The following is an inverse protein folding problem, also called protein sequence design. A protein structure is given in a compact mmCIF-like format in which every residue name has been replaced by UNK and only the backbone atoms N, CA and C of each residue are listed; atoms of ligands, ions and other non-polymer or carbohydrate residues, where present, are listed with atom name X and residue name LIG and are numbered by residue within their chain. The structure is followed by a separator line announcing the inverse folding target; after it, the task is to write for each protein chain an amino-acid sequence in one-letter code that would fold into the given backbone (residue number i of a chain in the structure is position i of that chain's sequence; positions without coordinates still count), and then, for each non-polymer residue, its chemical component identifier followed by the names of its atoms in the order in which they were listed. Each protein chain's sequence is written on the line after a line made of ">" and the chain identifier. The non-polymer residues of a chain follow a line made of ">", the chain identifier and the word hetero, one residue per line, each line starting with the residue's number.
data_IF_699659982717
#
_entry.id   IF_699659982717
#
_cell.length_a   1.000
_cell.length_b   1.000
_cell.length_c   1.000
_cell.angle_alpha   90.00
_cell.angle_beta   90.00
_cell.angle_gamma   90.00
#
_symmetry.space_group_name_H-M   'P 1'
#
loop_
_entity.id
_entity.type
_entity.pdbx_description
1 polymer ?
#
# COMPACT_ATOMS: atom_id res chain seq x y z
N UNK A 1 3.62 -14.23 -11.88
CA UNK A 1 4.21 -13.15 -11.10
C UNK A 1 3.38 -11.60 -10.97
N UNK A 2 2.72 -11.25 -10.15
CA UNK A 2 1.89 -9.82 -9.83
C UNK A 2 3.59 -8.91 -9.62
N UNK A 3 3.42 -7.64 -10.94
CA UNK A 3 4.71 -6.59 -10.60
C UNK A 3 3.99 -5.65 -9.97
N UNK A 4 4.55 -4.81 -9.23
CA UNK A 4 3.99 -3.75 -8.39
C UNK A 4 5.29 -2.71 -8.89
N UNK A 5 4.50 -1.51 -9.69
CA UNK A 5 5.61 -0.63 -9.87
C UNK A 5 5.43 0.54 -8.66
N UNK A 6 7.22 0.79 -8.54
CA UNK A 6 7.16 1.65 -7.25
C UNK A 6 8.22 3.00 -7.01
N UNK A 7 7.89 3.01 -8.43
CA UNK A 7 8.14 4.66 -8.80
C UNK A 7 7.55 5.77 -8.55
N UNK A 8 6.48 5.80 -8.32
CA UNK A 8 5.71 7.03 -7.58
C UNK A 8 6.03 7.35 -6.01
N UNK A 9 6.90 6.88 -5.43
CA UNK A 9 7.55 7.26 -3.92
C UNK A 9 8.22 8.60 -3.44
N UNK A 10 7.18 8.81 -2.15
CA UNK A 10 7.51 10.50 -2.15
C UNK A 10 9.30 10.70 -1.76
N UNK A 11 10.40 9.30 -1.53
CA UNK A 11 11.08 9.84 -0.66
C UNK A 11 11.90 10.14 -2.04
N UNK A 12 11.65 10.08 -3.26
CA UNK A 12 12.32 10.66 -4.77
C UNK A 12 12.27 11.93 -4.72
N UNK A 13 13.10 12.49 -4.96
CA UNK A 13 13.17 14.15 -4.63
C UNK A 13 12.41 14.67 -5.79
N UNK A 14 12.13 13.90 -7.07
CA UNK A 14 11.11 14.35 -8.33
C UNK A 14 9.90 14.34 -8.62
N UNK A 15 9.30 13.22 -7.28
CA UNK A 15 7.67 12.71 -7.12
C UNK A 15 7.16 13.22 -5.74
N UNK A 16 8.49 13.88 -5.18
CA UNK A 16 8.23 15.39 -3.84
C UNK A 16 8.28 16.14 -4.19
N UNK A 17 8.67 16.86 -5.25
CA UNK A 17 8.30 18.07 -5.84
C UNK A 17 7.15 18.58 -6.62
N UNK A 18 6.57 16.91 -7.73
CA UNK A 18 5.21 16.72 -8.30
C UNK A 18 4.54 17.08 -7.16
N UNK A 19 4.73 16.07 -6.17
CA UNK A 19 3.38 16.16 -5.08
C UNK A 19 3.07 17.75 -4.68
N UNK A 20 4.37 18.36 -4.15
CA UNK A 20 4.21 19.95 -3.49
C UNK A 20 3.60 20.81 -4.06
N UNK A 21 3.92 20.90 -5.75
CA UNK A 21 3.52 21.95 -6.76
C UNK A 21 2.28 21.17 -7.22
N UNK A 22 1.66 20.15 -7.19
CA UNK A 22 0.37 19.95 -7.80
C UNK A 22 1.24 19.60 -9.05
N UNK A 23 2.18 19.07 -9.66
CA UNK A 23 2.76 19.21 -10.87
C UNK A 23 2.42 17.53 -11.34
N UNK A 24 0.98 17.51 -12.25
CA UNK A 24 0.51 16.02 -12.74
C UNK A 24 0.92 15.54 -13.48
N UNK A 25 2.10 16.04 -14.57
CA UNK A 25 2.25 16.47 -15.77
C UNK A 25 3.81 15.02 -14.93
N UNK A 26 4.51 15.32 -14.19
CA UNK A 26 5.66 14.51 -14.07
C UNK A 26 5.03 13.25 -13.15
N UNK A 27 3.74 13.02 -12.44
CA UNK A 27 3.63 12.09 -11.99
C UNK A 27 2.80 11.14 -13.10
N UNK A 28 2.01 11.79 -13.97
CA UNK A 28 1.74 11.10 -15.41
C UNK A 28 2.92 10.53 -16.17
N UNK A 29 4.16 11.05 -16.14
CA UNK A 29 5.13 10.87 -17.38
C UNK A 29 5.56 9.46 -16.19
N UNK A 30 5.78 9.21 -15.27
CA UNK A 30 6.33 7.91 -14.25
C UNK A 30 4.87 7.20 -14.28
N UNK A 31 3.72 7.31 -14.26
CA UNK A 31 3.12 6.33 -14.07
C UNK A 31 3.19 5.52 -15.71
N UNK A 32 3.07 6.61 -17.20
CA UNK A 32 2.98 5.82 -18.58
C UNK A 32 4.24 5.20 -18.62
N UNK A 33 5.57 5.53 -18.08
CA UNK A 33 6.86 4.81 -18.10
C UNK A 33 6.77 3.58 -17.44
N UNK A 34 5.83 3.34 -15.95
CA UNK A 34 5.62 1.94 -15.40
C UNK A 34 5.00 1.18 -16.35
N UNK A 35 3.17 1.60 -16.65
CA UNK A 35 2.87 0.88 -17.51
C UNK A 35 3.44 0.48 -18.76
N UNK A 36 4.49 0.99 -19.56
CA UNK A 36 4.92 0.34 -20.82
C UNK A 36 6.04 -1.02 -20.29
N UNK A 37 6.40 -0.57 -18.81
CA UNK A 37 7.17 -1.19 -18.03
C UNK A 37 6.67 -3.13 -17.79
N UNK A 38 4.97 -3.01 -18.34
CA UNK A 38 4.14 -4.03 -17.93
C UNK A 38 4.11 -4.37 -16.89
N UNK A 39 3.91 -3.54 -15.61
CA UNK A 39 3.78 -3.77 -13.79
C UNK A 39 2.43 -3.91 -14.54
N UNK A 40 1.67 -4.43 -13.39
CA UNK A 40 0.17 -5.10 -12.86
C UNK A 40 -0.37 -4.23 -11.94
N UNK A 41 0.53 -3.63 -11.02
CA UNK A 41 -0.35 -2.36 -10.37
C UNK A 41 0.93 -1.52 -9.82
N UNK A 42 0.38 -0.29 -10.15
CA UNK A 42 1.20 1.20 -9.33
C UNK A 42 1.05 1.55 -8.04
N UNK A 43 2.23 1.36 -7.59
CA UNK A 43 2.16 2.00 -5.80
C UNK A 43 2.40 3.32 -5.64
N UNK A 44 1.49 4.10 -5.07
CA UNK A 44 1.33 5.33 -4.67
C UNK A 44 1.92 5.70 -3.29
N UNK A 45 3.47 5.73 -3.33
CA UNK A 45 3.78 6.05 -1.39
C UNK A 45 3.87 7.47 -1.13
N UNK A 46 3.17 8.21 -0.30
CA UNK A 46 3.10 9.26 0.02
C UNK A 46 3.60 9.94 1.29
N UNK A 47 4.19 8.77 1.78
CA UNK A 47 5.03 9.25 3.42
C UNK A 47 4.83 10.33 3.98
N UNK A 48 5.76 10.84 4.19
CA UNK A 48 5.30 12.04 5.44
C UNK A 48 4.05 13.21 5.00
N UNK A 49 3.84 13.06 3.45
CA UNK A 49 2.46 13.45 2.99
C UNK A 49 1.12 13.40 3.39
N UNK A 50 1.01 12.22 4.01
CA UNK A 50 -0.06 11.39 4.77
C UNK A 50 -0.92 12.37 5.85
N UNK A 51 -0.36 13.32 6.06
CA UNK A 51 -0.77 14.72 6.87
C UNK A 51 -2.03 15.35 6.25
N UNK A 52 -2.08 15.16 4.93
CA UNK A 52 -2.95 15.84 4.24
C UNK A 52 -3.59 15.03 3.27
N UNK A 53 -5.11 14.07 3.95
CA UNK A 53 -5.61 12.69 3.43
C UNK A 53 -5.59 12.91 1.79
N UNK A 54 -6.05 14.33 1.35
CA UNK A 54 -6.52 14.75 -0.24
C UNK A 54 -5.10 14.30 -0.88
N UNK A 55 -4.14 14.52 -0.60
CA UNK A 55 -2.81 14.52 -1.66
C UNK A 55 -3.07 13.03 -2.29
N UNK A 56 -3.54 11.88 -1.21
CA UNK A 56 -4.05 10.46 -2.29
C UNK A 56 -4.82 10.78 -3.36
N UNK A 57 -6.23 10.84 -3.09
CA UNK A 57 -6.98 11.58 -4.09
C UNK A 57 -6.17 11.75 -5.11
N UNK A 58 -5.46 12.64 -4.75
CA UNK A 58 -5.24 13.93 -6.40
C UNK A 58 -4.16 12.29 -6.96
N UNK A 59 -3.32 11.80 -6.37
CA UNK A 59 -2.66 10.92 -7.38
C UNK A 59 -3.20 10.04 -7.92
N UNK A 60 -4.73 9.38 -7.31
CA UNK A 60 -5.28 8.23 -7.61
C UNK A 60 -5.81 8.80 -8.58
N UNK A 61 -6.32 10.15 -8.98
CA UNK A 61 -7.07 10.53 -9.97
C UNK A 61 -6.07 11.02 -11.25
N UNK A 62 -4.71 11.87 -10.65
CA UNK A 62 -3.95 11.77 -11.68
C UNK A 62 -3.27 10.76 -12.68
N UNK A 63 -3.03 9.66 -11.60
CA UNK A 63 -2.47 8.38 -11.86
C UNK A 63 -3.72 7.92 -13.28
N UNK A 64 -4.90 7.78 -13.07
CA UNK A 64 -6.26 7.08 -13.76
C UNK A 64 -6.26 7.83 -15.20
N UNK A 65 -5.70 9.49 -15.30
CA UNK A 65 -6.20 9.89 -16.52
C UNK A 65 -5.56 9.82 -17.41
N UNK A 66 -4.22 8.57 -17.11
CA UNK A 66 -2.82 8.44 -18.33
C UNK A 66 -2.79 7.30 -18.48
N UNK A 67 -3.30 6.06 -17.78
CA UNK A 67 -3.13 4.66 -17.18
C UNK A 67 -4.56 3.55 -16.95
N UNK A 68 -4.80 2.75 -17.56
CA UNK A 68 -5.65 1.95 -17.01
C UNK A 68 -5.58 0.53 -16.53
N UNK A 69 -4.38 0.78 -14.69
CA UNK A 69 -4.03 -0.30 -14.15
C UNK A 69 -4.56 0.17 -12.61
N UNK A 70 -4.96 -1.23 -11.97
CA UNK A 70 -5.15 -0.77 -11.00
C UNK A 70 -4.09 -0.48 -10.07
N UNK A 71 -4.23 0.23 -8.46
CA UNK A 71 -3.68 1.20 -7.75
C UNK A 71 -3.34 0.10 -6.63
N UNK A 72 -1.65 0.52 -6.07
CA UNK A 72 -1.73 0.02 -4.80
C UNK A 72 -1.47 1.52 -3.88
N UNK A 73 -2.44 1.49 -2.91
CA UNK A 73 -2.62 2.99 -1.96
C UNK A 73 -1.67 2.84 -0.80
N UNK A 74 -0.09 3.08 -1.05
CA UNK A 74 0.83 3.25 0.08
C UNK A 74 0.80 4.26 0.96
N UNK A 75 0.04 3.91 2.52
CA UNK A 75 -0.15 4.92 3.25
C UNK A 75 -0.50 4.12 4.32
N UNK A 76 0.42 4.80 5.79
CA UNK A 76 0.16 4.37 6.71
C UNK A 76 -1.27 4.74 7.66
N UNK A 77 -1.59 5.62 6.86
CA UNK A 77 -2.52 6.89 7.33
C UNK A 77 -4.22 6.31 6.76
N UNK A 78 -4.72 6.03 7.30
CA UNK A 78 -6.64 5.67 7.11
C UNK A 78 -7.04 6.47 6.28
N UNK A 79 -7.19 7.68 6.71
CA UNK A 79 -8.04 8.75 5.73
C UNK A 79 -7.46 8.99 4.85
N UNK A 80 -6.10 9.18 4.42
CA UNK A 80 -5.32 9.47 3.00
C UNK A 80 -6.11 8.10 2.12
N UNK A 81 -5.99 7.28 2.78
CA UNK A 81 -6.15 5.28 1.54
C UNK A 81 -7.69 5.60 1.78
N UNK A 82 -8.67 5.62 2.87
CA UNK A 82 -9.78 6.52 2.29
C UNK A 82 -9.84 6.70 1.68
N UNK A 83 -9.68 8.31 1.33
CA UNK A 83 -9.55 9.57 0.23
C UNK A 83 -9.47 9.08 -0.96
N UNK A 84 -8.11 8.18 -1.25
CA UNK A 84 -7.84 7.82 -2.45
C UNK A 84 -8.81 6.34 -2.84
N UNK A 85 -9.16 5.83 -1.61
CA UNK A 85 -10.25 4.79 -2.35
C UNK A 85 -11.50 4.74 -2.99
N UNK A 86 -12.13 6.45 -2.49
CA UNK A 86 -13.34 6.85 -3.01
C UNK A 86 -13.53 7.45 -4.15
N UNK A 87 -11.83 7.73 -5.01
CA UNK A 87 -12.00 8.07 -6.37
C UNK A 87 -11.16 7.10 -7.18
N UNK A 88 -11.15 5.92 -6.78
CA UNK A 88 -10.44 4.58 -7.18
C UNK A 88 -11.47 3.90 -8.38
N UNK A 89 -11.24 3.95 -9.89
CA UNK A 89 -12.25 3.21 -10.63
C UNK A 89 -11.89 1.52 -10.62
N UNK A 90 -10.89 1.27 -10.54
CA UNK A 90 -10.27 -0.15 -10.78
C UNK A 90 -10.46 -0.99 -9.15
N UNK A 91 -10.51 -1.97 -8.93
CA UNK A 91 -10.40 -2.58 -7.20
C UNK A 91 -8.87 -2.90 -7.05
N UNK A 92 -8.68 -1.49 -5.68
CA UNK A 92 -7.07 -1.46 -5.81
C UNK A 92 -6.91 -2.15 -4.68
N UNK A 93 -5.51 -1.98 -4.10
CA UNK A 93 -4.78 -2.48 -2.87
C UNK A 93 -4.51 -1.58 -1.98
N UNK A 94 -5.39 -2.13 -0.52
CA UNK A 94 -4.48 -1.09 0.48
C UNK A 94 -3.02 -1.42 0.72
N UNK A 95 -1.94 -0.98 0.82
CA UNK A 95 -0.72 -0.66 1.57
C UNK A 95 0.11 -0.32 2.53
N UNK A 96 -0.42 -0.83 3.80
CA UNK A 96 -0.94 -1.95 4.09
C UNK A 96 -1.53 -1.94 5.38
N UNK A 97 -2.24 -2.84 6.18
CA UNK A 97 -2.73 -3.23 7.28
C UNK A 97 -1.43 -3.94 7.99
N UNK A 98 -1.69 -4.16 9.23
CA UNK A 98 -0.34 -4.98 10.01
C UNK A 98 -1.30 -5.43 11.01
N UNK A 99 -1.01 -6.45 11.97
CA UNK A 99 -1.03 -6.76 13.16
C UNK A 99 -1.29 -6.13 14.03
N UNK A 100 -0.60 -4.30 14.23
CA UNK A 100 -1.05 -3.65 14.99
C UNK A 100 -2.47 -3.23 15.34
N UNK A 101 -2.62 -2.44 16.46
CA UNK A 101 -4.35 -2.71 17.12
C UNK A 101 -5.04 -1.64 16.26
N UNK A 102 -3.93 -0.34 16.37
CA UNK A 102 -4.15 0.98 15.37
C UNK A 102 -4.68 0.59 14.49
N UNK A 103 -3.57 -0.23 13.68
CA UNK A 103 -3.79 -0.67 12.26
C UNK A 103 -4.96 -1.44 11.65
N UNK A 104 -4.78 -2.39 12.06
CA UNK A 104 -6.00 -3.43 11.47
C UNK A 104 -7.40 -3.39 11.83
N UNK A 105 -7.79 -2.20 13.24
CA UNK A 105 -8.96 -1.96 13.17
C UNK A 105 -9.63 -0.41 13.05
N UNK A 106 -8.27 -0.10 11.61
CA UNK A 106 -9.06 1.08 10.76
C UNK A 106 -8.60 0.63 9.46
N UNK A 107 -7.75 -0.05 9.04
CA UNK A 107 -7.56 -0.19 7.62
C UNK A 107 -8.13 -1.19 7.00
N UNK A 108 -8.22 -2.58 7.85
CA UNK A 108 -8.86 -3.93 7.16
C UNK A 108 -10.58 -3.36 7.06
N UNK A 109 -11.32 -2.49 7.84
CA UNK A 109 -12.95 -1.87 7.67
C UNK A 109 -12.89 -1.47 6.36
N UNK A 110 -11.64 -0.63 5.73
CA UNK A 110 -11.99 -0.19 4.50
C UNK A 110 -12.06 -1.33 3.34
N UNK A 111 -11.00 -2.41 3.46
CA UNK A 111 -11.18 -3.60 2.54
C UNK A 111 -12.49 -3.91 2.57
N UNK A 112 -13.21 -3.86 3.49
CA UNK A 112 -14.60 -4.56 3.48
C UNK A 112 -15.49 -3.57 2.68
N UNK A 113 -15.27 -2.58 3.10
CA UNK A 113 -16.43 -1.23 2.61
C UNK A 113 -16.15 -1.13 1.19
N UNK A 114 -14.94 -0.56 0.73
CA UNK A 114 -14.62 -0.52 -0.78
C UNK A 114 -14.41 -1.16 -1.78
N UNK A 115 -14.67 -2.99 -1.21
CA UNK A 115 -14.40 -3.73 -2.10
C UNK A 115 -13.03 -4.33 -2.85
N UNK A 116 -11.73 -3.80 -2.04
CA UNK A 116 -10.35 -3.93 -2.48
C UNK A 116 -9.57 -4.95 -1.64
N UNK A 117 -8.62 -5.23 -1.48
CA UNK A 117 -7.40 -6.15 -1.74
C UNK A 117 -6.22 -5.31 -0.90
N UNK A 118 -6.03 -6.45 0.04
CA UNK A 118 -4.77 -5.85 1.37
C UNK A 118 -3.59 -6.65 1.61
N UNK A 119 -2.57 -5.62 1.56
CA UNK A 119 -1.18 -5.99 1.93
C UNK A 119 -1.65 -6.42 3.66
N UNK A 120 -1.51 -7.87 4.17
CA UNK A 120 -1.18 -7.58 5.74
C UNK A 120 0.70 -7.89 5.90
N UNK A 121 0.45 -7.16 6.66
CA UNK A 121 2.93 -7.56 7.12
C UNK A 121 2.49 -7.87 8.19
N UNK A 122 3.82 -8.38 8.80
CA UNK A 122 3.92 -9.27 9.65
C UNK A 122 3.92 -7.98 10.83
N UNK A 123 4.46 -7.02 10.82
CA UNK A 123 4.76 -5.74 11.87
C UNK A 123 3.22 -5.88 13.04
N UNK A 124 3.28 -6.40 14.25
CA UNK A 124 2.46 -6.25 15.36
C UNK A 124 3.02 -4.86 16.56
N UNK A 125 1.93 -5.43 17.66
CA UNK A 125 2.22 -4.24 18.78
C UNK A 125 3.38 -3.99 19.08
N UNK A 126 3.98 -5.49 19.55
CA UNK A 126 5.48 -5.64 19.63
C UNK A 126 6.74 -5.13 18.89
N UNK A 127 5.94 -4.60 17.60
CA UNK A 127 6.90 -4.76 16.25
C UNK A 127 7.75 -5.68 14.93
N UNK A 128 8.52 -6.03 14.66
CA UNK A 128 9.12 -6.60 13.57
C UNK A 128 9.08 -8.02 14.26
N UNK A 129 8.61 -9.16 13.96
CA UNK A 129 8.95 -10.52 14.94
C UNK A 129 10.22 -10.87 14.43
N UNK A 130 10.94 -11.59 15.18
CA UNK A 130 12.81 -11.80 14.66
C UNK A 130 12.77 -12.98 14.17
N UNK A 131 12.25 -14.16 14.29
CA UNK A 131 12.29 -15.18 13.09
C UNK A 131 10.82 -15.57 12.55
N UNK A 132 10.92 -16.93 11.29
CA UNK A 132 10.28 -17.35 10.50
C UNK A 132 8.77 -17.86 11.72
N UNK A 133 8.60 -17.90 12.65
CA UNK A 133 7.70 -18.91 13.61
C UNK A 133 7.14 -17.69 13.97
N UNK A 134 7.67 -16.55 14.39
CA UNK A 134 7.19 -15.42 15.50
C UNK A 134 5.94 -14.46 13.94
N UNK A 135 6.93 -14.93 12.58
CA UNK A 135 6.49 -14.48 11.98
C UNK A 135 4.78 -14.85 11.28
N UNK A 136 5.24 -16.15 11.02
CA UNK A 136 4.23 -16.89 10.88
C UNK A 136 2.91 -17.25 11.98
N UNK A 137 3.12 -16.58 13.18
CA UNK A 137 1.95 -16.74 14.29
C UNK A 137 1.26 -14.74 13.91
N UNK A 138 2.09 -14.27 14.07
CA UNK A 138 1.66 -12.76 13.56
C UNK A 138 1.04 -12.56 12.64
N UNK A 139 0.80 -13.15 11.50
CA UNK A 139 0.16 -13.22 9.99
C UNK A 139 -1.37 -13.85 10.28
N UNK A 140 -0.64 -15.32 10.97
CA UNK A 140 -1.99 -15.84 11.53
C UNK A 140 -2.91 -15.48 11.93
N UNK A 141 -2.51 -14.57 13.52
CA UNK A 141 -3.46 -13.81 13.98
C UNK A 141 -4.54 -12.68 13.54
N UNK A 142 -3.26 -11.77 12.27
CA UNK A 142 -4.02 -10.99 11.73
C UNK A 142 -5.08 -11.38 10.50
N UNK A 143 -4.46 -12.72 9.86
CA UNK A 143 -5.17 -12.97 9.08
C UNK A 143 -6.68 -13.63 9.64
N UNK A 144 -6.82 -14.36 10.76
CA UNK A 144 -8.13 -14.02 11.23
C UNK A 144 -8.95 -13.19 11.63
N UNK A 145 -8.27 -12.51 12.10
CA UNK A 145 -9.23 -11.09 12.44
C UNK A 145 -9.54 -10.26 10.87
N UNK A 146 -8.86 -10.67 10.04
CA UNK A 146 -9.29 -10.19 8.68
C UNK A 146 -10.67 -11.38 8.15
N UNK A 147 -10.83 -12.38 8.48
CA UNK A 147 -11.71 -13.68 8.31
C UNK A 147 -12.74 -12.73 8.69
N UNK A 148 -12.56 -12.64 10.30
CA UNK A 148 -13.60 -12.28 10.80
C UNK A 148 -14.79 -11.37 10.22
N UNK A 149 -13.79 -10.12 9.52
CA UNK A 149 -14.35 -9.19 8.79
C UNK A 149 -15.07 -9.66 7.73
N UNK A 150 -14.60 -11.13 7.19
CA UNK A 150 -15.44 -11.36 6.06
C UNK A 150 -14.78 -11.00 4.80
N UNK A 151 -13.19 -10.64 4.82
CA UNK A 151 -12.59 -10.41 3.65
C UNK A 151 -11.44 -12.22 3.64
N UNK A 152 -11.85 -12.36 2.02
CA UNK A 152 -11.52 -13.67 1.81
C UNK A 152 -9.64 -14.05 1.49
N UNK A 153 -8.97 -15.26 1.85
CA UNK A 153 -8.11 -15.24 1.79
C UNK A 153 -7.54 -15.05 0.42
N UNK A 154 -8.33 -15.05 -0.40
CA UNK A 154 -7.94 -14.83 -1.93
C UNK A 154 -7.48 -13.24 -2.25
N UNK A 155 -7.81 -12.68 -1.29
CA UNK A 155 -7.65 -10.54 -1.04
C UNK A 155 -6.91 -10.57 -0.16
N UNK A 156 -6.04 -11.64 0.27
CA UNK A 156 -4.89 -11.06 1.59
C UNK A 156 -3.60 -11.22 0.96
N UNK A 157 -2.72 -10.35 0.65
CA UNK A 157 -1.25 -10.39 0.31
C UNK A 157 -0.72 -10.47 1.69
N UNK A 158 0.40 -11.50 2.16
CA UNK A 158 0.96 -11.07 2.95
C UNK A 158 2.80 -10.59 2.53
N UNK A 159 2.85 -9.61 3.14
CA UNK A 159 4.19 -9.07 3.73
C UNK A 159 5.36 -9.54 4.87
N UNK A 160 6.16 -10.45 4.72
CA UNK A 160 7.13 -10.84 5.34
C UNK A 160 7.53 -9.34 6.16
N UNK A 161 7.91 -8.83 5.64
CA UNK A 161 9.00 -7.78 5.78
C UNK A 161 10.29 -8.06 5.42
N UNK A 162 11.13 -8.08 4.16
CA UNK A 162 12.10 -8.40 4.23
C UNK A 162 13.43 -7.05 4.69
N UNK A 163 14.28 -7.48 5.06
CA UNK A 163 15.34 -6.51 5.58
C UNK A 163 16.44 -6.54 4.57
N UNK A 164 16.69 -5.43 5.03
CA UNK A 164 18.21 -5.35 3.84
C UNK A 164 19.09 -6.21 4.77
N UNK A 165 19.76 -6.81 3.73
CA UNK A 165 20.85 -8.29 4.05
C UNK A 165 22.18 -7.55 4.85
N UNK A 166 22.88 -6.26 4.42
CA UNK A 166 23.37 -5.62 5.41
C UNK A 166 23.71 -5.45 7.22
N UNK A 167 22.47 -5.26 7.65
CA UNK A 167 22.11 -5.58 8.77
C UNK A 167 21.46 -6.18 9.38
N UNK A 168 20.39 -7.70 8.44
CA UNK A 168 20.07 -8.49 9.29
C UNK A 168 20.09 -9.68 8.14
N UNK A 169 21.26 -10.64 8.38
CA UNK A 169 21.54 -11.35 7.11
C UNK A 169 20.77 -13.03 7.78
N UNK A 170 19.81 -13.23 8.61
CA UNK A 170 18.95 -14.37 9.17
C UNK A 170 17.94 -14.03 8.76
N UNK A 171 17.41 -12.62 8.55
CA UNK A 171 15.97 -12.60 7.86
C UNK A 171 15.90 -12.54 6.41
N UNK A 172 16.77 -12.42 5.57
CA UNK A 172 17.08 -12.95 3.92
C UNK A 172 17.39 -14.50 3.50
#
# INVERSE_FOLDING_TARGET
>A
MVIIGENIHILSKKVSEAINNKDAKVIQELAKEQAAAGVDYIDLNIGPARKNPEIMAWLVETVQEVVDLPLSLDSTNPKAVEEGLKVAKWRALINSASGRTDSKEQMMPLAVKYDCDVVISVLNDQGIPADAEARAESIMDTVTYANELGIENERIWVDPIIMPVSVDQKAV
#
